data_IF_877789492485
#
_entry.id   IF_877789492485
#
_cell.length_a   1.000
_cell.length_b   1.000
_cell.length_c   1.000
_cell.angle_alpha   90.00
_cell.angle_beta   90.00
_cell.angle_gamma   90.00
#
_symmetry.space_group_name_H-M   'P 1'
#
loop_
_entity.id
_entity.type
_entity.pdbx_description
1 polymer ?
#
# COMPACT_ATOMS: atom_id res chain seq x y z
N UNK A 1 36.59 -1.57 31.09
CA UNK A 1 35.79 -2.18 30.67
C UNK A 1 35.39 -3.51 31.56
N UNK A 2 35.93 -4.61 31.70
CA UNK A 2 36.31 -5.74 32.03
C UNK A 2 35.75 -5.74 34.27
N UNK A 3 36.46 -4.50 34.47
CA UNK A 3 36.16 -4.10 35.94
C UNK A 3 35.12 -4.07 36.26
N UNK A 4 34.19 -3.11 35.23
CA UNK A 4 32.91 -2.58 36.01
C UNK A 4 31.94 -3.92 36.14
N UNK A 5 32.31 -4.93 34.88
CA UNK A 5 30.97 -6.12 34.84
C UNK A 5 31.69 -7.26 35.58
N UNK A 6 33.19 -7.19 36.19
CA UNK A 6 32.94 -8.09 37.27
C UNK A 6 32.32 -7.60 38.43
N UNK A 7 32.54 -6.76 38.83
CA UNK A 7 31.60 -5.29 40.01
C UNK A 7 30.66 -6.08 40.07
N UNK A 8 29.86 -5.93 38.58
CA UNK A 8 28.28 -6.18 38.27
C UNK A 8 27.35 -7.85 38.86
N UNK A 9 28.85 -8.34 38.27
CA UNK A 9 28.35 -9.93 38.90
C UNK A 9 28.53 -10.01 40.13
N UNK A 10 29.40 -9.32 41.10
CA UNK A 10 30.40 -9.65 42.23
C UNK A 10 29.15 -8.67 43.24
N UNK A 11 28.19 -7.85 42.76
CA UNK A 11 27.22 -7.74 43.51
C UNK A 11 25.53 -7.95 43.15
N UNK A 12 25.52 -8.94 42.34
CA UNK A 12 24.50 -10.08 42.02
C UNK A 12 23.77 -9.40 40.92
N UNK A 13 24.34 -8.01 39.98
CA UNK A 13 22.98 -7.26 39.11
C UNK A 13 23.00 -8.19 38.14
N UNK A 14 24.21 -8.88 37.86
CA UNK A 14 24.29 -10.22 36.36
C UNK A 14 25.12 -11.45 36.62
N UNK A 15 24.48 -12.10 36.28
CA UNK A 15 24.89 -13.53 36.45
C UNK A 15 25.98 -14.01 35.72
N UNK A 16 26.59 -15.15 36.35
CA UNK A 16 28.11 -15.46 35.80
C UNK A 16 27.78 -16.15 34.30
N UNK A 17 26.56 -16.67 34.12
CA UNK A 17 26.49 -16.86 32.33
C UNK A 17 26.23 -15.96 31.30
N UNK A 18 25.85 -14.24 32.39
CA UNK A 18 25.45 -12.66 31.58
C UNK A 18 27.08 -12.58 31.30
N UNK A 19 27.97 -12.88 32.22
CA UNK A 19 29.50 -12.62 32.08
C UNK A 19 30.37 -13.70 31.07
N UNK A 20 29.91 -14.69 31.26
CA UNK A 20 30.35 -15.41 30.03
C UNK A 20 30.14 -15.41 28.85
N UNK A 21 28.77 -15.38 28.72
CA UNK A 21 28.30 -14.44 27.17
C UNK A 21 29.26 -13.10 27.07
N UNK A 22 29.48 -11.84 27.91
CA UNK A 22 29.99 -11.07 27.65
C UNK A 22 31.20 -11.03 27.36
N UNK A 23 32.13 -11.81 27.50
CA UNK A 23 33.42 -12.68 27.46
C UNK A 23 33.62 -13.07 26.12
N UNK A 24 32.46 -14.45 25.96
CA UNK A 24 32.76 -15.31 25.24
C UNK A 24 31.76 -15.09 23.56
N UNK A 25 31.18 -14.17 23.70
CA UNK A 25 29.76 -13.80 22.36
C UNK A 25 30.55 -12.68 21.69
N UNK A 26 30.81 -12.61 20.32
CA UNK A 26 30.06 -12.24 19.25
C UNK A 26 28.68 -13.35 19.25
N UNK A 27 27.91 -12.21 18.66
CA UNK A 27 26.40 -12.78 17.88
C UNK A 27 26.81 -14.47 17.71
N UNK A 28 25.69 -15.22 18.34
CA UNK A 28 25.68 -16.54 17.08
C UNK A 28 26.11 -16.25 15.49
N UNK A 29 25.48 -15.18 14.98
CA UNK A 29 25.71 -15.14 13.41
C UNK A 29 27.04 -14.92 13.28
N UNK A 30 28.54 -14.64 13.39
CA UNK A 30 29.52 -14.13 14.25
C UNK A 30 30.28 -15.38 13.70
N UNK A 31 29.78 -16.17 14.84
CA UNK A 31 30.60 -17.78 15.22
C UNK A 31 30.24 -18.57 14.22
N UNK A 32 28.90 -18.33 13.46
CA UNK A 32 28.88 -18.93 11.99
C UNK A 32 29.99 -18.87 11.42
N UNK A 33 29.83 -17.20 10.93
CA UNK A 33 30.69 -16.80 9.53
C UNK A 33 32.17 -17.15 9.98
N UNK A 34 31.97 -17.24 11.42
CA UNK A 34 33.67 -17.64 11.58
C UNK A 34 34.29 -19.29 10.90
N UNK A 35 33.35 -19.46 11.58
CA UNK A 35 33.55 -21.25 11.17
C UNK A 35 33.05 -21.77 9.88
N UNK A 36 32.08 -20.60 9.40
CA UNK A 36 32.06 -20.64 7.66
C UNK A 36 33.31 -20.33 6.55
N UNK A 37 34.31 -19.30 7.31
CA UNK A 37 35.41 -18.79 6.85
C UNK A 37 36.22 -19.15 7.36
N UNK A 38 36.51 -20.36 8.02
CA UNK A 38 37.95 -20.48 9.01
C UNK A 38 38.79 -20.96 7.81
N UNK A 39 38.65 -21.77 7.23
CA UNK A 39 39.94 -22.29 6.19
C UNK A 39 40.50 -21.35 5.41
N UNK A 40 39.84 -20.30 5.09
CA UNK A 40 40.52 -19.10 4.14
C UNK A 40 41.15 -18.48 5.30
N UNK A 41 40.78 -17.45 6.37
CA UNK A 41 41.53 -17.31 8.08
C UNK A 41 42.67 -17.60 8.53
N UNK A 42 42.12 -19.00 8.21
CA UNK A 42 43.51 -19.70 8.75
C UNK A 42 44.38 -19.73 7.91
N UNK A 43 44.43 -20.08 6.14
CA UNK A 43 45.43 -19.91 5.35
C UNK A 43 46.15 -18.02 5.29
N UNK A 44 45.19 -17.46 5.92
CA UNK A 44 45.77 -16.23 5.87
C UNK A 44 46.43 -15.72 7.42
N UNK A 45 46.56 -16.50 7.98
CA UNK A 45 46.92 -16.68 9.53
C UNK A 45 47.84 -17.37 9.80
N UNK A 46 48.81 -18.56 8.28
CA UNK A 46 49.78 -18.86 7.91
C UNK A 46 50.73 -18.23 7.56
N UNK A 47 50.25 -16.76 6.94
CA UNK A 47 51.19 -15.43 5.89
C UNK A 47 52.23 -15.07 7.60
N UNK A 48 53.57 -15.67 7.23
CA UNK A 48 54.51 -14.95 7.88
C UNK A 48 54.90 -13.36 8.25
N UNK A 49 54.78 -12.89 6.86
CA UNK A 49 55.41 -11.20 6.46
C UNK A 49 53.80 -10.48 6.64
N UNK A 50 53.52 -8.98 7.58
CA UNK A 50 52.77 -8.33 6.84
C UNK A 50 52.65 -8.27 5.62
N UNK A 51 53.50 -8.18 4.81
CA UNK A 51 53.91 -7.81 3.58
C UNK A 51 52.80 -8.85 2.80
N UNK A 52 52.69 -10.24 2.78
CA UNK A 52 52.48 -11.32 2.65
C UNK A 52 50.69 -10.89 2.63
N UNK A 53 50.40 -10.57 4.04
CA UNK A 53 49.05 -10.88 4.55
C UNK A 53 48.42 -8.86 4.10
N UNK A 54 49.46 -8.17 3.43
CA UNK A 54 48.98 -7.00 3.21
C UNK A 54 48.27 -7.15 1.43
N UNK A 55 49.28 -7.69 0.78
CA UNK A 55 49.23 -8.46 -0.79
C UNK A 55 47.95 -9.36 -0.54
N UNK A 56 47.70 -10.29 0.32
CA UNK A 56 46.69 -10.97 0.38
C UNK A 56 45.41 -10.39 0.03
N UNK A 57 45.28 -9.29 1.09
CA UNK A 57 44.09 -8.81 1.55
C UNK A 57 43.67 -7.90 0.22
N UNK A 58 44.74 -7.18 -0.77
CA UNK A 58 44.44 -6.15 -1.43
C UNK A 58 44.35 -7.08 -2.95
N UNK A 59 44.70 -8.59 -3.17
CA UNK A 59 43.90 -9.81 -3.80
C UNK A 59 42.61 -10.08 -3.61
N UNK A 60 42.20 -10.20 -2.77
CA UNK A 60 41.01 -10.75 -2.47
C UNK A 60 39.94 -9.49 -1.44
N UNK A 61 38.86 -9.13 -1.77
CA UNK A 61 38.15 -7.68 -1.65
C UNK A 61 37.37 -8.80 -0.27
N UNK A 62 37.12 -10.23 -0.69
CA UNK A 62 36.46 -11.25 0.31
C UNK A 62 36.79 -11.22 1.32
N UNK A 63 37.93 -11.66 0.94
CA UNK A 63 39.15 -11.96 2.42
C UNK A 63 39.55 -10.41 3.30
N UNK A 64 39.47 -9.49 2.81
CA UNK A 64 39.48 -8.44 3.10
C UNK A 64 38.24 -7.94 4.20
N UNK A 65 37.15 -8.19 3.66
CA UNK A 65 36.05 -8.06 4.21
C UNK A 65 35.51 -9.07 5.01
N UNK A 66 36.08 -10.34 5.20
CA UNK A 66 35.42 -11.22 6.24
C UNK A 66 36.74 -11.27 6.88
N UNK A 67 37.85 -10.22 7.26
CA UNK A 67 38.85 -10.30 8.24
C UNK A 67 38.35 -9.12 9.27
N UNK A 68 37.59 -8.32 8.83
CA UNK A 68 36.63 -6.99 9.04
C UNK A 68 36.13 -7.33 10.30
N UNK A 69 34.96 -7.93 9.55
CA UNK A 69 33.92 -8.72 10.15
C UNK A 69 34.60 -9.28 11.44
N UNK A 70 34.94 -10.26 10.99
CA UNK A 70 35.34 -11.23 12.34
C UNK A 70 36.33 -9.75 13.39
N UNK A 71 36.57 -9.15 13.04
CA UNK A 71 37.90 -8.28 13.87
C UNK A 71 38.97 -8.08 14.22
N UNK A 72 38.84 -9.29 12.66
CA UNK A 72 40.92 -9.52 12.88
C UNK A 72 41.41 -8.29 12.10
N UNK A 73 40.88 -7.03 11.93
CA UNK A 73 41.24 -6.13 10.81
C UNK A 73 40.29 -4.85 11.26
N UNK A 74 40.68 -3.89 11.60
CA UNK A 74 39.83 -2.76 11.80
C UNK A 74 39.59 -1.63 10.48
N UNK A 75 40.26 -1.94 9.52
CA UNK A 75 40.17 -0.93 7.86
C UNK A 75 40.02 -1.91 6.63
N UNK A 76 39.65 -1.45 5.92
CA UNK A 76 39.12 -1.94 4.29
C UNK A 76 39.64 -1.61 4.03
N UNK A 77 40.23 -2.43 2.59
CA UNK A 77 41.71 -1.64 1.64
C UNK A 77 41.15 -1.19 0.59
N UNK A 78 39.95 -1.68 -0.11
CA UNK A 78 38.85 -1.52 -1.31
C UNK A 78 37.61 -0.98 -1.41
N UNK A 79 36.75 -0.11 -2.01
CA UNK A 79 35.27 -0.12 -2.13
C UNK A 79 34.54 -1.49 -2.03
N UNK A 80 35.14 -2.33 -3.18
CA UNK A 80 34.88 -3.23 -3.20
C UNK A 80 34.50 -4.24 -1.96
N UNK A 81 35.89 -4.39 -0.82
CA UNK A 81 35.67 -4.63 0.45
C UNK A 81 34.46 -4.13 1.18
N UNK A 82 34.56 -2.77 1.34
CA UNK A 82 33.28 -2.06 1.68
C UNK A 82 31.81 -2.89 1.38
N UNK A 83 31.55 -2.66 -0.09
CA UNK A 83 30.27 -3.16 -0.36
C UNK A 83 30.25 -4.85 0.62
N UNK A 84 30.78 -5.11 -0.15
CA UNK A 84 30.94 -6.83 0.63
C UNK A 84 30.20 -7.14 2.30
N UNK A 85 31.42 -5.79 3.21
CA UNK A 85 30.88 -6.01 4.16
C UNK A 85 29.35 -5.58 4.47
N UNK A 86 28.98 -4.53 3.75
CA UNK A 86 27.28 -4.13 4.20
C UNK A 86 26.78 -5.10 3.57
N UNK A 87 26.53 -6.07 2.44
CA UNK A 87 25.99 -6.92 1.98
C UNK A 87 26.36 -8.39 2.92
N UNK A 88 26.84 -8.27 3.44
CA UNK A 88 27.01 -9.67 4.82
C UNK A 88 26.19 -9.09 5.90
N UNK A 89 26.54 -7.77 6.04
CA UNK A 89 25.36 -7.29 7.44
C UNK A 89 23.99 -7.53 7.33
N UNK A 90 23.65 -6.75 5.50
CA UNK A 90 22.29 -7.05 5.74
C UNK A 90 21.96 -8.63 5.50
N UNK A 91 22.81 -9.38 4.38
CA UNK A 91 22.23 -10.68 4.85
C UNK A 91 22.02 -11.64 6.11
N UNK A 92 22.79 -11.59 6.80
CA UNK A 92 23.20 -11.94 8.17
C UNK A 92 22.36 -11.48 9.04
N UNK A 93 21.66 -9.99 9.24
CA UNK A 93 21.52 -9.10 10.02
C UNK A 93 22.66 -8.56 11.25
N UNK A 94 23.70 -8.57 11.01
CA UNK A 94 24.71 -8.49 11.93
C UNK A 94 24.61 -7.28 12.70
N UNK A 95 24.59 -7.45 14.07
CA UNK A 95 24.88 -6.29 14.72
C UNK A 95 26.00 -5.31 14.61
N UNK A 96 25.89 -3.98 13.84
CA UNK A 96 27.79 -3.42 13.47
C UNK A 96 28.13 -3.09 14.71
N UNK A 97 27.32 -2.71 16.34
CA UNK A 97 28.29 -2.24 17.16
C UNK A 97 29.29 -3.52 17.73
N UNK A 98 29.10 -4.83 17.09
CA UNK A 98 30.03 -5.74 17.07
C UNK A 98 30.95 -6.17 16.16
N UNK A 99 31.14 -4.70 15.55
CA UNK A 99 31.62 -5.15 14.45
C UNK A 99 32.91 -3.87 14.76
N UNK A 100 34.33 -4.48 15.34
CA UNK A 100 35.35 -3.74 15.69
C UNK A 100 36.16 -2.73 14.27
N UNK A 101 36.14 -1.64 14.51
CA UNK A 101 36.36 -0.74 13.52
C UNK A 101 35.33 -0.35 12.63
N UNK A 102 34.30 -0.76 12.89
CA UNK A 102 32.65 -0.37 11.66
C UNK A 102 32.54 1.16 11.96
N UNK A 103 32.31 2.16 12.91
CA UNK A 103 32.42 3.64 12.98
C UNK A 103 33.53 4.03 12.26
N UNK A 104 34.99 3.76 12.84
CA UNK A 104 36.04 4.24 11.71
C UNK A 104 36.19 4.39 10.17
N UNK A 105 35.45 3.06 9.52
CA UNK A 105 35.11 3.13 8.11
C UNK A 105 33.88 3.41 7.53
N UNK A 106 32.82 3.42 8.25
CA UNK A 106 31.31 3.78 7.65
C UNK A 106 30.55 4.87 8.65
N UNK A 107 30.96 5.20 9.88
CA UNK A 107 30.59 6.10 11.11
C UNK A 107 31.04 7.77 10.26
N UNK A 108 30.34 7.74 9.30
CA UNK A 108 30.04 9.17 8.97
C UNK A 108 28.21 9.44 9.74
N UNK A 109 28.45 10.79 10.36
CA UNK A 109 26.97 10.88 10.99
C UNK A 109 26.14 10.93 9.84
N UNK A 110 25.00 9.95 9.69
CA UNK A 110 23.91 10.41 8.58
C UNK A 110 22.89 11.72 8.57
N UNK A 111 22.89 11.78 9.89
CA UNK A 111 21.70 12.63 10.49
C UNK A 111 22.07 14.31 9.80
N UNK A 112 23.44 14.71 9.78
CA UNK A 112 24.07 15.71 9.07
C UNK A 112 23.57 15.88 7.57
N UNK A 113 23.74 15.31 6.34
CA UNK A 113 23.41 15.44 5.61
C UNK A 113 22.28 14.87 4.91
N UNK A 114 21.56 13.97 5.60
CA UNK A 114 19.64 13.88 6.05
C UNK A 114 19.12 15.00 6.34
N UNK A 115 19.53 15.76 7.11
CA UNK A 115 18.56 16.83 8.09
C UNK A 115 18.85 18.16 7.13
N UNK A 116 19.67 18.38 6.23
CA UNK A 116 20.13 19.49 5.15
C UNK A 116 19.10 19.15 3.97
N UNK A 117 19.34 17.59 3.93
CA UNK A 117 18.68 17.38 2.69
C UNK A 117 17.25 17.34 2.69
N UNK A 118 16.62 16.91 3.95
CA UNK A 118 15.14 17.02 4.41
C UNK A 118 14.58 18.58 3.96
N UNK A 119 15.23 19.64 4.90
CA UNK A 119 15.20 20.77 5.06
C UNK A 119 15.06 21.73 3.33
N UNK A 120 15.57 21.03 2.73
CA UNK A 120 15.84 21.37 1.18
C UNK A 120 14.29 21.21 0.25
N UNK A 121 13.73 19.83 1.30
CA UNK A 121 12.62 19.29 0.29
C UNK A 121 11.34 20.42 -0.32
N UNK A 122 11.13 20.44 -1.33
CA UNK A 122 10.48 21.66 -1.80
C UNK A 122 11.11 23.09 -1.80
N UNK A 123 12.32 23.12 -1.74
CA UNK A 123 12.97 24.12 -2.58
C UNK A 123 13.45 24.57 -3.55
N UNK A 124 13.31 25.91 -3.69
CA UNK A 124 14.15 25.94 -5.76
C UNK A 124 15.15 25.41 -5.65
N UNK A 125 16.00 24.95 -6.28
CA UNK A 125 16.92 24.51 -7.06
C UNK A 125 17.78 25.32 -8.29
N UNK A 126 18.71 25.81 -8.82
CA UNK A 126 19.36 27.03 -9.48
C UNK A 126 18.86 27.05 -10.35
N UNK A 127 17.98 28.36 -10.82
CA UNK A 127 17.42 29.05 -11.89
C UNK A 127 18.41 29.30 -13.20
N UNK A 128 18.21 28.47 -13.82
CA UNK A 128 18.58 28.65 -15.51
C UNK A 128 17.78 29.13 -16.36
N UNK A 129 18.16 31.19 -16.70
CA UNK A 129 17.43 31.67 -17.32
C UNK A 129 16.74 30.65 -18.35
N UNK A 130 15.26 30.66 -18.81
CA UNK A 130 14.69 30.40 -19.79
C UNK A 130 14.26 28.95 -19.81
N UNK A 131 14.43 27.89 -18.43
CA UNK A 131 14.03 26.68 -18.33
C UNK A 131 13.10 26.87 -16.93
N UNK A 132 12.61 25.78 -16.87
CA UNK A 132 11.21 25.97 -15.50
C UNK A 132 11.97 25.44 -14.51
N UNK A 133 11.81 26.05 -13.31
CA UNK A 133 11.73 26.42 -12.02
C UNK A 133 12.39 24.67 -11.77
N UNK A 134 13.53 24.35 -11.22
CA UNK A 134 13.75 22.45 -10.78
C UNK A 134 13.51 22.63 -8.72
N UNK A 135 13.27 22.19 -8.50
CA UNK A 135 12.43 21.98 -7.09
C UNK A 135 13.53 20.63 -6.39
N UNK A 136 14.08 20.75 -5.50
CA UNK A 136 14.72 19.75 -4.07
C UNK A 136 13.35 18.39 -4.22
N UNK A 137 12.91 17.22 -4.70
CA UNK A 137 12.25 16.55 -4.47
C UNK A 137 12.28 15.14 -3.36
N UNK A 138 11.58 14.78 -3.00
CA UNK A 138 11.46 13.73 -2.03
C UNK A 138 11.91 12.41 -3.16
N UNK A 139 12.26 12.52 -4.69
CA UNK A 139 12.86 11.41 -4.95
C UNK A 139 14.40 12.17 -4.81
N UNK A 140 14.91 13.43 -4.75
CA UNK A 140 16.23 13.94 -3.95
C UNK A 140 16.96 13.10 -3.54
N UNK A 141 16.06 13.72 -2.37
CA UNK A 141 16.43 13.25 -0.84
C UNK A 141 16.10 11.45 -0.92
N UNK A 142 15.51 10.61 -1.26
CA UNK A 142 15.85 9.11 -2.02
C UNK A 142 16.93 9.00 -2.06
N UNK A 143 17.54 9.76 -3.31
CA UNK A 143 19.06 9.75 -3.71
C UNK A 143 19.97 9.84 -2.83
N UNK A 144 19.90 10.89 -1.95
CA UNK A 144 20.44 11.00 -0.97
C UNK A 144 21.00 9.55 0.03
N UNK A 145 19.93 9.27 0.65
CA UNK A 145 19.33 8.60 1.51
C UNK A 145 20.08 6.97 0.76
N UNK A 146 19.81 7.24 -0.58
CA UNK A 146 20.00 5.42 -1.09
C UNK A 146 21.56 5.30 -1.18
N UNK A 147 21.81 6.95 -1.50
CA UNK A 147 23.71 6.70 -1.46
C UNK A 147 24.29 6.61 0.22
N UNK A 148 23.34 7.11 1.12
CA UNK A 148 24.26 7.04 2.74
C UNK A 148 23.90 5.63 2.75
N UNK A 149 22.58 5.03 2.55
CA UNK A 149 21.98 2.91 2.68
C UNK A 149 23.65 2.41 2.16
N UNK A 150 23.80 2.85 0.98
CA UNK A 150 24.56 2.15 0.11
C UNK A 150 26.27 2.37 0.70
N UNK A 151 27.15 3.65 1.06
CA UNK A 151 27.90 4.43 1.73
C UNK A 151 28.17 3.54 2.94
N UNK A 152 27.15 3.24 4.10
CA UNK A 152 27.10 3.11 5.69
C UNK A 152 26.42 2.21 5.91
N UNK A 153 25.36 1.27 5.41
CA UNK A 153 24.36 0.59 5.56
C UNK A 153 23.06 0.71 5.93
N UNK A 154 22.40 0.23 5.78
CA UNK A 154 20.71 0.41 6.17
C UNK A 154 20.61 0.58 7.56
N UNK A 155 21.20 -0.90 8.81
CA UNK A 155 20.97 -0.42 9.85
C UNK A 155 22.12 1.04 10.80
N UNK A 156 22.67 1.33 9.63
CA UNK A 156 23.17 2.18 10.92
C UNK A 156 22.50 3.75 10.22
N UNK A 157 22.21 3.65 8.97
CA UNK A 157 21.03 5.08 8.64
C UNK A 157 19.73 4.79 9.25
N UNK A 158 19.34 3.45 9.90
CA UNK A 158 18.31 3.28 10.67
C UNK A 158 18.29 4.20 12.10
N UNK A 159 19.83 3.59 12.74
CA UNK A 159 19.61 3.84 14.19
C UNK A 159 20.44 5.19 14.66
N UNK A 160 20.97 6.19 13.32
CA UNK A 160 21.07 7.32 13.72
C UNK A 160 19.86 8.12 13.74
N UNK A 161 18.85 7.40 13.67
CA UNK A 161 17.15 7.96 13.44
C UNK A 161 16.23 9.35 13.29
N UNK A 162 17.11 9.70 11.95
CA UNK A 162 16.55 10.81 11.35
C UNK A 162 14.81 10.04 10.27
N UNK A 163 14.06 10.58 10.89
CA UNK A 163 12.45 9.75 11.22
C UNK A 163 12.09 10.01 9.74
N UNK A 164 12.19 10.78 8.59
CA UNK A 164 11.84 10.89 7.05
C UNK A 164 12.50 9.52 6.25
N UNK A 165 13.77 9.12 6.75
CA UNK A 165 14.13 8.78 6.01
C UNK A 165 13.99 6.78 6.72
N UNK A 166 13.78 6.54 8.20
CA UNK A 166 13.14 5.75 8.75
C UNK A 166 11.76 5.27 8.20
N UNK A 167 11.04 6.51 8.02
CA UNK A 167 9.81 6.19 7.39
C UNK A 167 10.07 5.86 5.73
N UNK A 168 10.74 6.58 4.87
CA UNK A 168 11.28 5.84 3.70
C UNK A 168 11.46 4.60 3.32
N UNK A 169 12.62 4.29 4.32
CA UNK A 169 13.09 3.19 4.36
C UNK A 169 11.94 1.86 4.62
N UNK A 170 11.17 2.07 5.76
CA UNK A 170 10.03 1.29 6.18
C UNK A 170 9.28 1.25 4.80
N UNK A 171 8.49 2.00 4.55
CA UNK A 171 7.83 2.38 3.16
C UNK A 171 8.14 1.79 1.66
N UNK A 172 9.09 1.91 1.66
CA UNK A 172 10.39 1.45 0.49
C UNK A 172 9.57 -0.08 0.35
N UNK A 173 9.69 -1.14 1.44
CA UNK A 173 9.06 -2.36 1.05
C UNK A 173 7.45 -2.96 1.04
N UNK A 174 6.80 -1.65 1.23
CA UNK A 174 5.56 -1.88 1.09
C UNK A 174 4.47 -1.01 -0.06
N UNK A 175 5.05 -0.35 -0.74
CA UNK A 175 4.79 0.49 -1.65
C UNK A 175 3.19 0.13 -2.63
N UNK A 176 2.65 -1.05 -2.61
CA UNK A 176 1.72 -1.73 -3.08
C UNK A 176 -0.09 -1.45 -2.39
N UNK A 177 -0.34 -0.46 -1.52
CA UNK A 177 -1.42 -0.33 -1.21
C UNK A 177 -1.85 0.59 -1.46
N UNK A 178 -3.34 1.02 -1.90
CA UNK A 178 -3.90 2.61 -1.70
C UNK A 178 -3.91 3.60 -0.77
N UNK A 179 -3.29 2.98 0.47
CA UNK A 179 -3.05 3.49 1.42
C UNK A 179 -1.89 4.54 1.49
N UNK A 180 -1.06 4.08 0.84
CA UNK A 180 0.31 4.72 0.45
C UNK A 180 0.13 5.93 -0.07
N UNK A 181 -0.92 6.72 -0.54
CA UNK A 181 -1.16 8.06 -0.69
C UNK A 181 -1.85 8.65 0.47
N UNK A 182 -2.38 7.91 1.71
CA UNK A 182 -2.48 8.64 2.83
C UNK A 182 -1.32 8.49 3.55
N UNK A 183 -0.57 7.82 3.23
CA UNK A 183 0.71 7.77 3.87
C UNK A 183 1.78 8.78 3.52
N UNK A 184 1.92 8.77 2.24
CA UNK A 184 2.16 10.08 1.36
C UNK A 184 1.70 11.72 2.49
N UNK A 185 0.47 11.49 2.43
CA UNK A 185 -0.30 12.94 2.81
C UNK A 185 0.38 12.96 4.50
N UNK A 186 0.40 12.02 5.12
CA UNK A 186 0.96 12.11 7.04
C UNK A 186 1.85 11.92 6.52
N UNK A 187 3.22 11.67 6.02
CA UNK A 187 4.77 12.39 5.97
C UNK A 187 4.58 13.54 5.80
N UNK A 188 4.10 13.81 4.89
CA UNK A 188 3.46 15.66 4.21
C UNK A 188 3.60 16.70 5.59
N UNK A 189 2.34 16.21 5.94
CA UNK A 189 2.44 16.88 7.36
C UNK A 189 3.24 16.63 8.39
N UNK A 190 3.92 15.50 8.47
CA UNK A 190 4.89 15.25 9.53
C UNK A 190 6.16 15.88 9.44
N UNK A 191 6.91 15.81 8.34
CA UNK A 191 7.66 16.11 8.32
C UNK A 191 7.85 18.29 7.10
N UNK A 192 6.78 18.78 6.92
CA UNK A 192 6.47 19.82 6.42
C UNK A 192 7.26 19.97 5.18
N UNK A 193 6.86 19.22 4.51
CA UNK A 193 7.17 18.51 2.75
C UNK A 193 6.28 19.15 2.38
N UNK A 194 6.22 20.67 1.74
CA UNK A 194 5.29 21.21 0.11
C UNK A 194 4.44 20.13 -0.62
N UNK A 195 3.31 20.32 -1.16
CA UNK A 195 3.25 19.19 -2.31
C UNK A 195 4.23 19.34 -3.69
N UNK A 196 4.99 20.47 -3.86
CA UNK A 196 5.79 20.58 -5.23
C UNK A 196 7.17 20.07 -4.45
N UNK A 197 7.11 19.10 -3.24
CA UNK A 197 8.20 18.42 -2.70
C UNK A 197 7.95 17.14 -3.23
N UNK A 198 6.49 16.71 -3.81
CA UNK A 198 6.04 15.26 -4.13
C UNK A 198 6.19 15.40 -5.64
N UNK A 199 7.61 14.37 -6.28
CA UNK A 199 7.45 14.64 -8.19
C UNK A 199 5.83 14.40 -8.05
N UNK A 200 5.32 13.48 -7.89
CA UNK A 200 3.99 13.17 -8.99
C UNK A 200 3.14 14.56 -8.64
N UNK A 201 2.40 15.19 -7.07
CA UNK A 201 2.10 16.51 -7.64
C UNK A 201 2.98 17.55 -8.61
N UNK A 202 4.36 17.66 -8.47
CA UNK A 202 4.68 18.73 -9.30
C UNK A 202 4.84 18.47 -10.83
N UNK A 203 5.15 17.28 -11.29
CA UNK A 203 4.30 16.51 -12.30
C UNK A 203 2.90 16.98 -12.93
N UNK A 204 2.19 16.87 -11.89
CA UNK A 204 0.64 16.87 -11.84
C UNK A 204 -0.11 17.49 -11.18
N UNK A 205 -0.25 18.89 -10.63
CA UNK A 205 -0.75 19.23 -9.44
C UNK A 205 -2.31 18.75 -9.25
N UNK A 206 -2.72 18.42 -9.81
CA UNK A 206 -4.63 17.50 -9.92
C UNK A 206 -4.32 16.45 -9.08
N UNK A 207 -3.05 15.44 -9.34
CA UNK A 207 -2.93 14.62 -8.45
C UNK A 207 -2.99 14.45 -7.11
N UNK A 208 -2.34 15.95 -6.60
CA UNK A 208 -2.66 16.36 -4.97
C UNK A 208 -4.18 16.79 -4.72
N UNK A 209 -4.45 17.51 -5.49
CA UNK A 209 -6.13 17.89 -5.33
C UNK A 209 -6.92 16.51 -5.04
N UNK A 210 -6.72 15.41 -6.23
CA UNK A 210 -7.57 14.78 -6.40
C UNK A 210 -7.70 13.47 -4.99
N UNK A 211 -6.75 13.68 -3.82
CA UNK A 211 -6.69 13.32 -2.92
C UNK A 211 -7.19 13.78 -1.64
N UNK A 212 -7.73 15.26 -1.99
CA UNK A 212 -8.53 15.90 -1.05
C UNK A 212 -9.97 16.12 -1.29
N UNK A 213 -10.51 14.91 -2.47
CA UNK A 213 -11.61 15.61 -3.02
C UNK A 213 -12.95 14.26 -1.86
N UNK A 214 -13.63 14.38 -1.46
CA UNK A 214 -14.72 13.28 -1.66
C UNK A 214 -14.61 12.23 -2.20
N UNK A 215 -14.21 11.99 -3.38
CA UNK A 215 -13.98 10.61 -3.60
C UNK A 215 -12.97 9.52 -3.52
N UNK A 216 -12.13 10.36 -3.18
CA UNK A 216 -10.53 9.52 -2.05
C UNK A 216 -11.44 9.45 -0.91
N UNK A 217 -11.66 10.09 -0.27
CA UNK A 217 -12.33 9.43 0.90
C UNK A 217 -13.51 8.62 1.12
N UNK A 218 -14.25 8.46 0.20
CA UNK A 218 -14.86 7.11 -0.33
C UNK A 218 -14.42 5.98 -0.94
N UNK A 219 -13.66 6.36 -1.50
CA UNK A 219 -12.69 4.91 -1.95
C UNK A 219 -11.32 4.42 -0.84
N UNK A 220 -10.96 5.20 0.04
CA UNK A 220 -10.51 4.85 1.15
C UNK A 220 -11.05 4.20 2.42
N UNK A 221 -12.33 4.66 2.32
CA UNK A 221 -13.51 4.01 3.17
C UNK A 221 -13.96 2.72 2.22
N UNK A 222 -14.13 2.42 1.32
CA UNK A 222 -14.48 1.03 1.08
C UNK A 222 -13.01 -0.02 0.18
N UNK A 223 -12.10 0.31 0.10
CA UNK A 223 -11.07 -0.44 -0.47
C UNK A 223 -10.74 -1.79 0.82
N UNK A 224 -10.72 -1.97 1.84
CA UNK A 224 -10.79 -3.33 2.86
C UNK A 224 -11.95 -3.93 1.84
N UNK A 225 -13.10 -3.92 1.74
CA UNK A 225 -14.35 -4.27 1.61
C UNK A 225 -14.12 -4.55 0.01
N UNK A 226 -13.91 -3.83 -0.81
CA UNK A 226 -13.41 -4.24 -2.23
C UNK A 226 -12.42 -4.92 -2.39
N UNK A 227 -11.02 -5.05 -1.75
CA UNK A 227 -10.14 -6.42 -1.77
C UNK A 227 -10.54 -7.51 -1.52
N UNK A 228 -11.43 -7.41 -0.24
CA UNK A 228 -11.88 -9.01 -0.07
C UNK A 228 -13.38 -9.51 -0.79
N UNK A 229 -13.97 -8.66 -1.61
CA UNK A 229 -14.74 -9.10 -2.84
C UNK A 229 -14.09 -9.27 -3.61
N UNK A 230 -12.92 -8.64 -4.41
CA UNK A 230 -11.97 -9.34 -5.49
C UNK A 230 -11.75 -10.03 -5.37
N UNK A 231 -10.76 -10.47 -3.76
CA UNK A 231 -9.81 -11.39 -3.66
C UNK A 231 -10.38 -12.65 -3.41
N UNK A 232 -12.32 -12.73 -3.14
CA UNK A 232 -12.97 -14.20 -3.46
C UNK A 232 -12.95 -14.58 -4.36
N UNK A 233 -12.41 -13.80 -5.80
CA UNK A 233 -12.53 -14.67 -6.86
C UNK A 233 -10.83 -14.56 -8.03
N UNK A 234 -9.88 -13.98 -6.74
CA UNK A 234 -8.71 -14.57 -6.78
C UNK A 234 -7.95 -15.57 -7.02
N UNK A 235 -7.53 -16.31 -7.57
CA UNK A 235 -7.26 -17.83 -7.57
C UNK A 235 -6.02 -17.67 -6.60
N UNK A 236 -5.26 -16.76 -6.78
CA UNK A 236 -3.87 -16.73 -5.90
C UNK A 236 -4.07 -16.05 -4.39
N UNK A 237 -5.44 -15.67 -4.22
CA UNK A 237 -5.63 -15.27 -2.91
C UNK A 237 -6.07 -16.34 -2.09
N UNK A 238 -5.82 -16.19 -0.29
CA UNK A 238 -6.13 -16.99 0.64
C UNK A 238 -7.61 -17.43 0.60
N UNK A 239 -8.65 -16.50 0.09
CA UNK A 239 -9.71 -16.17 0.18
C UNK A 239 -10.46 -16.56 -0.81
N UNK A 240 -10.15 -16.99 -2.14
CA UNK A 240 -10.99 -17.84 -3.23
C UNK A 240 -11.49 -18.61 -2.73
N UNK A 241 -12.81 -18.32 -3.87
CA UNK A 241 -13.79 -19.31 -3.69
C UNK A 241 -13.91 -19.52 -5.32
N UNK A 242 -14.20 -21.00 -5.83
CA UNK A 242 -14.64 -21.35 -6.73
C UNK A 242 -15.97 -20.84 -7.14
N UNK A 243 -15.81 -20.83 -8.46
CA UNK A 243 -17.68 -20.44 -9.00
C UNK A 243 -17.57 -21.76 -9.83
N UNK A 244 -18.76 -22.78 -9.29
CA UNK A 244 -18.87 -23.99 -9.73
C UNK A 244 -20.64 -23.47 -10.48
N UNK A 245 -20.60 -23.75 -11.88
CA UNK A 245 -21.94 -23.86 -12.87
C UNK A 245 -22.64 -24.94 -12.74
N UNK A 246 -23.00 -25.26 -12.03
CA UNK A 246 -24.34 -26.71 -11.74
C UNK A 246 -24.96 -26.76 -11.34
N UNK A 247 -26.21 -27.03 -11.83
CA UNK A 247 -27.86 -26.82 -11.24
C UNK A 247 -28.29 -27.67 -10.38
N UNK A 248 -27.46 -28.96 -10.51
CA UNK A 248 -28.00 -30.21 -10.21
C UNK A 248 -27.60 -30.81 -8.88
N UNK A 249 -26.63 -29.60 -8.04
CA UNK A 249 -25.99 -30.21 -6.72
C UNK A 249 -27.00 -29.82 -6.11
N UNK A 250 -27.84 -30.67 -4.79
CA UNK A 250 -28.77 -29.78 -4.01
C UNK A 250 -28.31 -29.50 -2.83
N UNK A 251 -26.92 -29.59 -2.34
CA UNK A 251 -26.43 -29.37 -1.26
C UNK A 251 -25.55 -27.65 -1.45
N UNK A 252 -25.73 -27.29 -2.69
CA UNK A 252 -23.86 -26.27 -3.09
C UNK A 252 -24.89 -25.11 -3.80
N UNK A 253 -25.44 -24.46 -3.42
CA UNK A 253 -25.29 -22.77 -3.98
C UNK A 253 -23.69 -22.28 -3.73
N UNK A 254 -23.30 -21.98 -4.90
CA UNK A 254 -21.92 -21.66 -5.76
C UNK A 254 -21.42 -20.09 -4.66
N UNK A 255 -20.44 -20.96 -3.64
CA UNK A 255 -20.21 -20.30 -2.56
C UNK A 255 -19.27 -18.59 -2.59
N UNK A 256 -19.39 -18.60 -3.73
CA UNK A 256 -18.58 -17.37 -4.47
C UNK A 256 -19.47 -16.17 -4.29
N UNK A 257 -20.54 -16.66 -5.08
CA UNK A 257 -22.35 -15.84 -5.29
C UNK A 257 -22.47 -15.78 -4.14
N UNK A 258 -22.81 -16.81 -3.11
CA UNK A 258 -23.60 -16.65 -1.85
C UNK A 258 -22.53 -15.98 -0.93
N UNK A 259 -21.45 -15.51 -0.98
CA UNK A 259 -20.26 -14.58 -0.22
C UNK A 259 -20.11 -13.40 -0.31
N UNK A 260 -20.44 -12.88 -1.59
CA UNK A 260 -20.74 -11.76 -2.68
C UNK A 260 -21.82 -11.07 -2.15
N UNK A 261 -22.95 -11.67 -2.14
CA UNK A 261 -24.61 -11.42 -1.83
C UNK A 261 -24.09 -11.06 -0.50
N UNK A 262 -23.87 -12.12 0.64
CA UNK A 262 -24.33 -12.00 1.76
C UNK A 262 -23.13 -10.62 2.67
N UNK A 263 -21.83 -10.57 1.57
CA UNK A 263 -20.99 -9.37 1.62
C UNK A 263 -21.73 -7.87 1.34
N UNK A 264 -22.22 -8.13 0.48
CA UNK A 264 -23.29 -6.73 -0.26
C UNK A 264 -24.30 -6.38 1.26
N UNK A 265 -24.97 -7.72 1.40
CA UNK A 265 -26.09 -7.34 2.32
C UNK A 265 -25.93 -6.69 3.69
N UNK A 266 -24.47 -7.91 3.92
CA UNK A 266 -23.89 -7.16 5.77
C UNK A 266 -23.55 -6.00 5.81
N UNK A 267 -23.29 -5.41 4.39
CA UNK A 267 -22.32 -3.84 4.08
C UNK A 267 -23.32 -2.94 3.17
N UNK A 268 -24.40 -2.75 3.41
CA UNK A 268 -25.58 -1.78 2.62
C UNK A 268 -24.57 -0.70 2.26
N UNK A 269 -23.93 -0.09 3.43
CA UNK A 269 -23.53 1.83 2.78
C UNK A 269 -22.29 1.48 1.97
N UNK A 270 -21.54 0.11 2.17
CA UNK A 270 -20.27 0.05 1.12
C UNK A 270 -20.70 -0.26 -0.47
N UNK A 271 -22.06 -1.08 -0.27
CA UNK A 271 -22.83 -0.78 -1.92
C UNK A 271 -23.02 -0.03 -2.05
N UNK A 272 -23.90 1.20 -1.87
CA UNK A 272 -24.08 2.41 -1.58
C UNK A 272 -23.09 3.54 -1.99
N UNK A 273 -21.83 3.29 -0.86
CA UNK A 273 -20.45 4.16 -1.43
C UNK A 273 -19.75 3.92 -2.98
N UNK A 274 -19.86 2.55 -3.09
CA UNK A 274 -19.36 2.06 -4.13
C UNK A 274 -20.23 2.59 -5.52
N UNK A 275 -21.69 3.17 -5.44
CA UNK A 275 -22.49 3.58 -6.73
C UNK A 275 -22.42 5.43 -6.37
N UNK A 276 -21.78 6.02 -4.70
CA UNK A 276 -21.60 7.24 -5.34
C UNK A 276 -20.30 7.19 -5.80
N UNK A 277 -18.89 6.26 -5.12
CA UNK A 277 -17.71 6.16 -6.57
C UNK A 277 -17.98 6.33 -8.02
N UNK A 278 -18.85 5.51 -8.38
CA UNK A 278 -19.22 5.39 -9.71
C UNK A 278 -19.71 6.39 -10.55
N UNK A 279 -20.25 7.29 -9.62
CA UNK A 279 -21.49 8.39 -10.14
C UNK A 279 -20.31 9.96 -10.03
N UNK A 280 -19.36 9.72 -9.10
CA UNK A 280 -18.30 11.32 -9.23
C UNK A 280 -17.35 10.56 -10.14
N UNK A 281 -16.76 9.71 -10.55
CA UNK A 281 -16.27 8.83 -11.45
C UNK A 281 -16.88 9.84 -13.00
N UNK A 282 -18.02 9.62 -13.38
CA UNK A 282 -18.45 10.20 -14.30
C UNK A 282 -18.89 11.61 -14.06
N UNK A 283 -18.24 12.47 -13.62
CA UNK A 283 -18.61 13.67 -13.08
C UNK A 283 -19.66 14.42 -12.65
N UNK A 284 -21.14 13.52 -11.85
CA UNK A 284 -21.96 13.81 -11.25
C UNK A 284 -21.70 14.59 -10.18
N UNK A 285 -22.83 15.61 -10.21
CA UNK A 285 -22.92 16.34 -8.87
C UNK A 285 -23.31 15.52 -7.72
N UNK A 286 -22.94 16.18 -6.49
CA UNK A 286 -23.25 15.72 -5.13
C UNK A 286 -24.66 14.60 -4.97
N UNK A 287 -26.01 15.93 -5.83
CA UNK A 287 -27.32 15.63 -5.63
C UNK A 287 -27.63 14.50 -6.02
N UNK A 288 -27.32 14.56 -8.33
CA UNK A 288 -27.15 13.12 -9.05
C UNK A 288 -26.25 11.93 -8.10
N UNK A 289 -25.26 12.01 -7.65
CA UNK A 289 -24.73 11.04 -6.94
C UNK A 289 -25.46 9.96 -6.02
N UNK A 290 -26.43 11.10 -4.99
CA UNK A 290 -27.23 10.38 -3.72
C UNK A 290 -28.57 10.13 -4.80
N UNK A 291 -29.36 10.50 -5.52
CA UNK A 291 -30.28 10.21 -6.90
C UNK A 291 -29.98 8.74 -7.26
N UNK A 292 -28.94 8.34 -7.38
CA UNK A 292 -28.08 7.45 -8.11
C UNK A 292 -28.06 6.39 -7.42
N UNK A 293 -27.36 6.50 -5.59
CA UNK A 293 -27.32 5.52 -4.58
C UNK A 293 -29.11 5.48 -4.25
N UNK A 294 -30.18 6.29 -4.07
CA UNK A 294 -31.31 6.02 -4.00
C UNK A 294 -31.53 4.87 -4.97
N UNK A 295 -32.09 5.12 -6.29
CA UNK A 295 -31.96 4.27 -7.55
C UNK A 295 -30.96 2.81 -6.92
N UNK A 296 -30.26 2.78 -7.33
CA UNK A 296 -29.43 1.33 -6.71
C UNK A 296 -30.04 1.26 -5.66
N UNK A 297 -30.40 1.55 -4.03
CA UNK A 297 -30.98 0.73 -3.46
C UNK A 297 -32.09 -0.18 -3.55
N UNK A 298 -33.14 0.87 -4.76
CA UNK A 298 -34.41 0.29 -5.38
C UNK A 298 -34.31 -1.19 -5.86
N UNK A 299 -32.58 -1.07 -6.41
CA UNK A 299 -32.59 -2.12 -7.26
C UNK A 299 -32.21 -3.21 -6.70
N UNK A 300 -31.80 -3.41 -5.27
CA UNK A 300 -31.28 -4.04 -4.96
C UNK A 300 -32.27 -4.86 -3.89
N UNK A 301 -32.97 -4.19 -3.33
CA UNK A 301 -34.70 -4.32 -3.04
C UNK A 301 -35.51 -5.13 -4.06
N UNK A 302 -35.50 -4.66 -5.53
CA UNK A 302 -36.61 -4.85 -6.22
C UNK A 302 -36.05 -5.29 -7.68
N UNK A 303 -34.87 -5.06 -7.94
CA UNK A 303 -34.77 -5.73 -9.34
C UNK A 303 -34.31 -4.62 -9.87
N UNK A 304 -33.33 -4.34 -10.95
CA UNK A 304 -33.14 -3.11 -11.93
C UNK A 304 -34.85 -3.16 -12.80
N UNK A 305 -35.71 -3.97 -13.14
CA UNK A 305 -36.39 -3.96 -13.91
C UNK A 305 -37.89 -3.51 -13.04
N UNK A 306 -37.89 -3.06 -12.11
CA UNK A 306 -39.11 -3.05 -11.10
C UNK A 306 -39.54 -1.88 -11.12
N UNK A 307 -41.02 -1.76 -11.25
CA UNK A 307 -41.74 -0.15 -11.31
C UNK A 307 -40.75 0.80 -10.07
N UNK A 308 -40.62 0.56 -9.07
CA UNK A 308 -39.48 1.05 -8.31
C UNK A 308 -38.42 1.81 -8.53
N UNK A 309 -37.62 1.34 -9.12
CA UNK A 309 -36.13 1.70 -9.77
C UNK A 309 -36.59 2.13 -10.84
N UNK A 310 -37.86 2.21 -11.73
CA UNK A 310 -37.78 2.68 -12.87
C UNK A 310 -38.56 4.07 -12.13
N UNK A 311 -39.46 4.34 -11.15
CA UNK A 311 -39.83 5.30 -11.02
C UNK A 311 -38.89 6.33 -10.09
N UNK A 312 -38.08 5.98 -9.69
CA UNK A 312 -36.89 6.41 -9.13
C UNK A 312 -36.29 7.52 -9.96
N UNK A 313 -36.02 7.11 -11.44
CA UNK A 313 -35.53 7.43 -12.55
C UNK A 313 -36.88 8.62 -13.63
N UNK A 314 -38.07 8.25 -13.19
CA UNK A 314 -38.98 8.92 -13.45
C UNK A 314 -38.91 10.44 -13.52
N UNK A 315 -38.70 10.08 -11.64
CA UNK A 315 -38.94 11.19 -10.51
C UNK A 315 -37.68 11.74 -10.52
N UNK A 316 -36.97 11.88 -10.79
CA UNK A 316 -35.28 12.73 -11.32
C UNK A 316 -35.24 12.33 -12.86
N UNK A 317 -35.36 13.27 -13.44
CA UNK A 317 -34.98 12.52 -14.56
C UNK A 317 -33.67 13.43 -15.22
N UNK A 318 -33.11 14.98 -14.12
CA UNK A 318 -31.81 14.61 -14.65
C UNK A 318 -31.00 13.89 -14.38
N UNK A 319 -30.90 13.20 -12.98
CA UNK A 319 -30.22 11.54 -12.68
C UNK A 319 -30.02 11.04 -14.10
N UNK A 320 -31.32 10.44 -14.24
CA UNK A 320 -31.70 9.28 -15.56
C UNK A 320 -30.86 10.04 -16.67
N UNK A 321 -30.91 11.24 -17.32
CA UNK A 321 -30.39 11.80 -18.61
C UNK A 321 -28.98 11.97 -18.52
N UNK A 322 -28.17 12.32 -17.19
CA UNK A 322 -27.37 11.91 -16.98
C UNK A 322 -26.28 10.57 -16.85
N UNK A 323 -27.22 9.62 -16.20
CA UNK A 323 -27.23 7.80 -16.79
C UNK A 323 -26.93 7.41 -18.48
N UNK A 324 -27.62 7.99 -19.14
CA UNK A 324 -27.95 7.90 -20.56
C UNK A 324 -26.82 8.59 -21.11
N UNK A 325 -26.29 9.74 -20.67
CA UNK A 325 -25.31 10.37 -21.47
C UNK A 325 -24.17 9.80 -21.12
N UNK A 326 -23.77 9.37 -19.95
CA UNK A 326 -22.56 8.41 -19.63
C UNK A 326 -22.71 6.64 -19.79
N UNK A 327 -23.53 6.43 -20.59
CA UNK A 327 -23.58 5.39 -21.27
C UNK A 327 -23.71 3.97 -19.58
N UNK A 328 -24.63 4.22 -18.95
CA UNK A 328 -24.38 3.85 -17.66
C UNK A 328 -25.95 2.84 -17.79
N UNK A 329 -26.49 3.74 -18.58
CA UNK A 329 -28.09 3.12 -18.83
C UNK A 329 -28.76 3.11 -20.47
N UNK A 330 -29.58 2.77 -20.87
CA UNK A 330 -30.01 2.66 -21.88
C UNK A 330 -31.28 2.84 -21.93
N UNK A 331 -31.67 3.99 -22.41
CA UNK A 331 -33.38 4.91 -23.24
C UNK A 331 -34.47 3.56 -23.06
N UNK A 332 -35.09 3.20 -22.53
CA UNK A 332 -35.87 2.02 -22.16
C UNK A 332 -37.74 2.91 -22.10
N UNK A 333 -37.47 3.92 -22.35
CA UNK A 333 -38.99 4.72 -22.34
C UNK A 333 -38.82 5.92 -21.28
N UNK A 334 -38.10 6.40 -20.47
CA UNK A 334 -38.02 7.04 -19.65
C UNK A 334 -38.11 8.83 -20.30
N UNK A 335 -37.86 8.84 -21.31
CA UNK A 335 -37.40 10.71 -21.41
C UNK A 335 -38.81 10.75 -22.52
N UNK A 336 -38.85 12.15 -22.04
CA UNK A 336 -40.26 12.93 -21.85
C UNK A 336 -40.36 12.98 -23.92
N UNK A 337 -40.91 13.55 -24.22
CA UNK A 337 -41.41 13.34 -25.80
C UNK A 337 -40.71 15.19 -26.04
N UNK A 338 -39.95 15.68 -27.06
CA UNK A 338 -38.99 16.66 -27.73
C UNK A 338 -37.88 16.73 -26.71
N UNK A 339 -37.45 15.89 -25.93
CA UNK A 339 -36.11 15.87 -25.04
C UNK A 339 -34.97 15.33 -26.28
N UNK A 340 -33.74 16.39 -26.69
CA UNK A 340 -33.02 16.10 -27.89
C UNK A 340 -32.19 15.01 -28.11
N UNK A 341 -31.93 14.02 -26.55
CA UNK A 341 -31.64 12.75 -27.00
C UNK A 341 -32.12 11.72 -28.08
N UNK A 342 -33.56 12.24 -28.23
CA UNK A 342 -34.64 11.68 -29.44
C UNK A 342 -34.50 11.71 -30.47
N UNK A 343 -33.95 12.52 -30.97
CA UNK A 343 -33.25 13.03 -32.71
C UNK A 343 -33.39 11.55 -33.40
N UNK A 344 -32.94 10.29 -32.88
CA UNK A 344 -32.36 9.03 -33.31
C UNK A 344 -34.13 7.88 -33.61
N UNK A 345 -35.17 8.72 -33.17
CA UNK A 345 -35.92 8.11 -32.49
C UNK A 345 -35.93 6.94 -31.00
N UNK A 346 -37.16 6.79 -30.16
CA UNK A 346 -37.10 6.50 -28.94
C UNK A 346 -36.95 5.09 -29.33
N UNK A 347 -36.06 4.39 -28.11
CA UNK A 347 -35.50 2.61 -28.39
C UNK A 347 -36.48 1.56 -27.81
N UNK A 348 -37.16 2.09 -26.66
CA UNK A 348 -38.68 1.15 -26.38
C UNK A 348 -39.81 2.34 -26.35
N UNK A 349 -41.02 1.57 -25.88
CA UNK A 349 -42.19 2.49 -25.82
C UNK A 349 -42.08 3.54 -23.95
N UNK A 350 -42.83 4.14 -24.57
CA UNK A 350 -42.70 5.49 -23.04
C UNK A 350 -43.39 4.73 -22.23
N UNK A 351 -42.54 4.92 -21.01
CA UNK A 351 -42.60 4.53 -19.73
C UNK A 351 -44.16 4.93 -19.04
N UNK A 352 -45.31 3.98 -18.58
CA UNK A 352 -46.80 4.51 -18.29
C UNK A 352 -46.84 4.68 -17.02
N UNK A 353 -46.20 5.97 -16.90
CA UNK A 353 -46.00 6.23 -15.06
C UNK A 353 -46.97 6.17 -14.02
N UNK A 354 -48.12 6.15 -14.53
CA UNK A 354 -49.30 6.31 -14.01
C UNK A 354 -49.90 4.66 -13.28
N UNK A 355 -49.26 4.16 -14.51
CA UNK A 355 -50.06 2.27 -13.56
C UNK A 355 -48.12 2.12 -13.17
N UNK A 356 -46.82 2.83 -13.47
CA UNK A 356 -46.08 1.74 -12.58
C UNK A 356 -46.20 2.42 -10.58
N UNK A 357 -46.99 3.35 -11.08
CA UNK A 357 -47.32 4.27 -9.66
C UNK A 357 -48.54 3.20 -9.00
N UNK A 358 -48.97 3.02 -9.67
CA UNK A 358 -50.38 1.36 -9.25
C UNK A 358 -50.08 0.54 -8.37
N UNK A 359 -48.79 -0.05 -9.65
CA UNK A 359 -47.84 -1.58 -9.47
C UNK A 359 -47.25 -0.97 -8.24
N UNK A 360 -46.45 -0.27 -7.42
CA UNK A 360 -45.73 0.15 -6.62
C UNK A 360 -46.52 0.07 -5.35
N UNK A 361 -48.18 1.11 -5.54
CA UNK A 361 -48.97 1.20 -4.32
C UNK A 361 -49.46 0.34 -3.97
N UNK A 362 -49.68 -1.02 -4.53
CA UNK A 362 -50.53 -2.32 -4.64
C UNK A 362 -49.40 -3.51 -4.65
N UNK A 363 -48.37 -3.40 -4.56
CA UNK A 363 -47.53 -4.25 -4.72
C UNK A 363 -47.21 -5.45 -3.35
N UNK A 364 -47.89 -4.96 -1.81
CA UNK A 364 -47.98 -5.65 -0.82
C UNK A 364 -49.03 -6.28 -1.33
N UNK A 365 -50.24 -5.89 -1.59
CA UNK A 365 -51.63 -7.01 -2.19
C UNK A 365 -51.17 -7.72 -3.07
N UNK A 366 -50.68 -7.89 -4.43
CA UNK A 366 -50.30 -8.40 -5.45
C UNK A 366 -49.75 -9.60 -5.06
N UNK A 367 -48.50 -9.14 -4.41
CA UNK A 367 -47.52 -10.43 -3.81
C UNK A 367 -48.58 -11.19 -3.08
N UNK A 368 -49.28 -10.82 -2.22
CA UNK A 368 -50.21 -11.62 -1.16
C UNK A 368 -50.92 -12.48 -2.21
N UNK A 369 -51.99 -11.57 -3.35
CA UNK A 369 -52.79 -12.35 -3.90
C UNK A 369 -51.65 -13.85 -4.47
N UNK A 370 -50.82 -13.45 -5.28
CA UNK A 370 -49.67 -13.96 -6.01
C UNK A 370 -49.38 -15.82 -5.06
N UNK A 371 -49.47 -15.12 -3.84
CA UNK A 371 -49.12 -16.01 -2.65
C UNK A 371 -49.96 -16.97 -2.72
N UNK A 372 -51.63 -16.75 -2.89
CA UNK A 372 -52.99 -17.73 -2.83
C UNK A 372 -52.77 -18.67 -4.19
N UNK A 373 -51.72 -18.49 -4.94
CA UNK A 373 -51.62 -19.16 -5.97
C UNK A 373 -50.48 -20.56 -6.00
N UNK A 374 -49.90 -20.15 -5.24
CA UNK A 374 -48.62 -20.72 -5.19
C UNK A 374 -48.65 -22.27 -3.78
N UNK A 375 -48.60 -23.63 -4.45
CA UNK A 375 -49.51 -24.34 -4.08
C UNK A 375 -48.79 -24.75 -2.67
N UNK A 376 -47.68 -24.31 -2.12
CA UNK A 376 -46.61 -24.72 -1.24
C UNK A 376 -46.70 -23.46 -0.10
N UNK A 377 -47.12 -22.49 -0.51
CA UNK A 377 -47.11 -21.25 0.05
C UNK A 377 -48.51 -21.32 1.65
N UNK A 378 -48.09 -20.75 2.46
CA UNK A 378 -48.97 -20.99 3.99
C UNK A 378 -50.45 -20.34 3.83
N UNK A 379 -50.44 -19.53 2.69
CA UNK A 379 -51.95 -19.22 2.57
C UNK A 379 -52.74 -19.64 1.53
N UNK A 380 -52.30 -21.01 0.60
CA UNK A 380 -53.17 -21.57 0.24
C UNK A 380 -54.51 -22.56 0.59
#
# INVERSE_FOLDING_TARGET
>A
AIAKQLEAVAEGRKDWMSLLFYLDYRDPQFAELKEKWGKQIDAYNELETGKERTEAREQSFFLDGRLFIIGQTKTLLTEDSRRYVLNQIEEHSLDTDQIDGYEKVFGIDSNDPLNEAQLRVGDLEELVEGEAPIYFTTQNFATILNALVRSQGRFKVTNDGQKLALRYLDDKDTWQNPESATLVLEMMDEFNIPPQGVRAFRDDPSKYDDLLTPLFDLKKATFELDTQFDEMANPASELFLPSIPDSDDPEYENGREFARAKLKDDNPQWVADNRRIEALQNDATDEVADAWVDRGRKVDEFSAGSPEATLAMADDLDTYRWALDEGLLTDDGGLPDGDPRLEGGRRSAQWNIPVLRLDVKWREQDDLYDSYSEPDSDNF
#
